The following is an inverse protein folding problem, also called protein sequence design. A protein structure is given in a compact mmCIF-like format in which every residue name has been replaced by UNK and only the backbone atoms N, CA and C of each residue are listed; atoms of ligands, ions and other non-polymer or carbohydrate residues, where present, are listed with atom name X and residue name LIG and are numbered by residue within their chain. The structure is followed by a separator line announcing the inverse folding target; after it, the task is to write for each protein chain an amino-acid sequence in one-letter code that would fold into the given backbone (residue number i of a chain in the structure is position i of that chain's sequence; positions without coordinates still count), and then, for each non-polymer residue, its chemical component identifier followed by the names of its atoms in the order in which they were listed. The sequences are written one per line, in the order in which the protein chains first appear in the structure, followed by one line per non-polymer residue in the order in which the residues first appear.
data_IF_630021332610
#
_entry.id   IF_630021332610
#
_cell.length_a   1.000
_cell.length_b   1.000
_cell.length_c   1.000
_cell.angle_alpha   90.00
_cell.angle_beta   90.00
_cell.angle_gamma   90.00
#
_symmetry.space_group_name_H-M   'P 1'
#
loop_
_entity.id
_entity.type
_entity.pdbx_description
1 polymer ?
#
# COMPACT_ATOMS: atom_id res chain seq x y z
N UNK A 1 5.06 17.82 10.63
CA UNK A 1 4.13 17.62 10.30
C UNK A 1 3.17 17.90 11.03
N UNK A 2 2.46 18.32 11.41
CA UNK A 2 2.05 18.57 11.55
C UNK A 2 0.71 18.94 11.58
N UNK A 3 0.80 18.72 11.43
CA UNK A 3 -0.35 18.59 11.66
C UNK A 3 -1.05 18.85 11.80
N UNK A 4 -0.87 18.76 10.99
CA UNK A 4 -1.22 18.07 11.38
C UNK A 4 -2.48 17.45 12.00
N UNK A 5 -3.24 17.98 12.63
CA UNK A 5 -4.12 17.49 13.06
C UNK A 5 -5.03 16.90 12.20
N UNK A 6 -5.51 17.58 11.29
CA UNK A 6 -6.25 17.42 9.94
C UNK A 6 -6.00 16.10 9.07
N UNK A 7 -4.45 15.22 9.48
CA UNK A 7 -4.08 14.60 9.18
C UNK A 7 -4.04 13.27 9.79
N UNK A 8 -5.20 13.05 10.76
CA UNK A 8 -5.28 11.83 11.62
C UNK A 8 -5.77 11.16 10.45
N UNK A 9 -6.81 11.06 9.93
CA UNK A 9 -7.48 10.18 8.87
C UNK A 9 -6.87 9.88 7.88
N UNK A 10 -5.48 10.50 7.45
CA UNK A 10 -5.18 11.02 5.97
C UNK A 10 -4.36 9.19 6.34
N UNK A 11 -4.23 8.55 5.30
CA UNK A 11 -3.49 7.07 4.78
C UNK A 11 -2.23 7.78 4.25
N UNK A 12 -1.36 7.36 5.15
CA UNK A 12 0.24 7.16 4.66
C UNK A 12 0.78 5.89 3.85
N UNK A 13 1.65 6.35 3.47
CA UNK A 13 2.83 5.35 2.56
C UNK A 13 4.53 5.25 3.33
N UNK A 14 4.82 4.53 3.49
CA UNK A 14 5.84 4.36 3.59
C UNK A 14 7.05 2.85 3.40
N UNK A 15 8.41 3.18 3.40
CA UNK A 15 9.07 1.79 3.10
C UNK A 15 9.33 1.45 4.29
N UNK A 16 8.65 0.46 4.76
CA UNK A 16 8.86 -0.48 6.06
C UNK A 16 10.52 -1.43 6.57
N UNK A 17 11.31 -1.43 5.28
CA UNK A 17 12.54 -2.36 5.40
C UNK A 17 13.70 -0.77 4.96
N UNK A 18 14.76 -1.47 5.19
CA UNK A 18 15.95 -0.65 5.11
C UNK A 18 16.20 -0.43 3.07
N UNK A 19 16.02 1.12 3.26
CA UNK A 19 16.41 1.60 1.69
C UNK A 19 17.64 1.42 0.90
N UNK A 20 17.43 0.60 -0.30
CA UNK A 20 18.95 0.63 -0.95
C UNK A 20 18.38 -0.87 -1.91
N UNK A 21 19.03 -1.95 -1.63
CA UNK A 21 19.20 -3.03 -2.85
C UNK A 21 18.64 -3.89 -1.61
N UNK A 22 17.55 -4.76 -1.59
CA UNK A 22 17.70 -5.56 -0.91
C UNK A 22 17.36 -7.27 -1.81
N UNK A 23 16.99 -8.22 -1.14
CA UNK A 23 16.33 -9.43 -2.08
C UNK A 23 14.49 -9.10 -1.72
N UNK A 24 13.53 -8.73 -0.63
CA UNK A 24 12.94 -8.13 -0.62
C UNK A 24 12.38 -7.25 0.22
N UNK A 25 12.12 -5.87 -0.33
CA UNK A 25 11.36 -5.22 0.48
C UNK A 25 9.80 -4.63 0.66
N UNK A 26 9.39 -4.14 1.60
CA UNK A 26 8.23 -4.14 2.18
C UNK A 26 7.70 -2.59 2.06
N UNK A 27 6.55 -2.43 1.51
CA UNK A 27 6.06 -1.04 1.63
C UNK A 27 4.55 -1.25 2.63
N UNK A 28 4.59 -0.40 3.56
CA UNK A 28 3.37 -0.12 4.25
C UNK A 28 2.51 1.11 3.92
N UNK A 29 1.52 0.75 3.54
CA UNK A 29 0.12 2.12 3.54
C UNK A 29 -0.71 1.77 4.71
N UNK A 30 -0.87 2.75 5.49
CA UNK A 30 -2.12 2.50 6.87
C UNK A 30 -2.37 3.57 6.82
N UNK A 31 -4.01 3.71 7.20
CA UNK A 31 -4.87 4.59 7.35
C UNK A 31 -5.99 4.01 6.59
N UNK A 32 -7.25 4.63 7.57
CA UNK A 32 -8.72 4.35 6.53
C UNK A 32 -9.06 4.26 4.95
N UNK A 33 -8.08 4.31 4.32
CA UNK A 33 -7.92 4.40 2.75
C UNK A 33 -6.84 3.19 2.33
N UNK A 34 -6.52 2.56 3.14
CA UNK A 34 -5.22 2.12 3.14
C UNK A 34 -5.69 0.92 1.98
N UNK A 35 -6.45 -0.23 2.32
CA UNK A 35 -6.61 -1.31 1.20
C UNK A 35 -7.59 -0.77 0.34
N UNK A 36 -8.02 0.28 -0.26
CA UNK A 36 -8.66 0.67 -1.42
C UNK A 36 -7.49 1.38 -2.37
N UNK A 37 -6.67 1.55 -1.89
CA UNK A 37 -5.82 2.34 -2.58
C UNK A 37 -4.81 1.43 -3.11
N UNK A 38 -4.49 0.27 -2.31
CA UNK A 38 -3.58 -0.72 -2.96
C UNK A 38 -4.42 -1.50 -4.18
N UNK A 39 -5.88 -1.69 -3.69
CA UNK A 39 -7.11 -2.14 -4.67
C UNK A 39 -6.96 -2.24 -5.75
N UNK A 40 -6.94 -0.80 -5.82
CA UNK A 40 -6.88 0.38 -7.03
C UNK A 40 -5.88 -0.44 -8.18
N UNK A 41 -5.13 -0.79 -7.54
CA UNK A 41 -4.21 -1.29 -8.28
C UNK A 41 -3.67 -2.40 -8.53
N UNK A 42 -4.19 -3.25 -7.68
CA UNK A 42 -3.94 -4.80 -7.57
C UNK A 42 -4.34 -5.66 -8.64
N UNK A 43 -4.17 -6.57 -9.18
CA UNK A 43 -4.66 -7.30 -9.93
C UNK A 43 -4.95 -8.92 -9.66
N UNK A 44 -6.15 -9.47 -9.99
CA UNK A 44 -6.12 -10.74 -9.26
C UNK A 44 -7.16 -10.89 -8.30
N UNK A 45 -7.57 -10.05 -7.26
CA UNK A 45 -8.44 -10.41 -6.20
C UNK A 45 -9.03 -8.73 -5.89
N UNK A 46 -10.54 -8.46 -5.54
CA UNK A 46 -10.90 -7.41 -4.44
C UNK A 46 -10.15 -7.48 -3.14
N UNK A 47 -8.97 -7.03 -3.07
CA UNK A 47 -8.84 -6.94 -1.94
C UNK A 47 -9.73 -6.43 -0.60
N UNK A 48 -10.87 -5.28 -1.06
CA UNK A 48 -12.03 -4.63 -0.39
C UNK A 48 -12.71 -5.79 0.64
N UNK A 49 -12.69 -7.02 -0.06
CA UNK A 49 -13.70 -8.01 0.48
C UNK A 49 -12.80 -9.28 1.19
N UNK A 50 -11.55 -9.05 1.28
CA UNK A 50 -10.73 -10.55 1.88
C UNK A 50 -10.92 -9.66 3.56
N UNK A 51 -10.54 -11.01 4.25
CA UNK A 51 -10.56 -10.51 5.81
C UNK A 51 -9.48 -10.33 5.99
N UNK A 52 -9.69 -9.73 7.33
CA UNK A 52 -8.10 -9.09 8.30
C UNK A 52 -7.14 -10.45 8.52
N UNK A 53 -5.54 -9.75 8.40
CA UNK A 53 -4.55 -11.46 8.70
C UNK A 53 -4.63 -12.07 7.88
N UNK A 54 -4.61 -11.85 6.25
CA UNK A 54 -4.36 -12.44 5.27
C UNK A 54 -3.55 -11.98 3.95
N UNK A 55 -3.30 -12.76 3.15
CA UNK A 55 -2.11 -12.54 2.36
C UNK A 55 -2.64 -13.00 0.86
N UNK A 56 -2.27 -12.13 -0.08
CA UNK A 56 -2.97 -12.10 -1.05
C UNK A 56 -1.74 -11.92 -2.30
N UNK A 57 -1.16 -13.18 -3.10
CA UNK A 57 -0.67 -12.84 -4.06
C UNK A 57 -1.11 -12.27 -5.72
N UNK A 58 -0.50 -11.46 -6.07
CA UNK A 58 -1.25 -10.41 -7.17
C UNK A 58 -0.50 -9.48 -7.45
N UNK A 59 -0.31 -8.70 -8.94
CA UNK A 59 0.50 -7.83 -9.34
C UNK A 59 -0.01 -6.60 -9.13
N UNK A 60 1.05 -5.50 -8.88
CA UNK A 60 0.79 -3.71 -9.21
C UNK A 60 0.64 -3.51 -10.54
N UNK A 61 -0.08 -3.16 -11.06
CA UNK A 61 -0.33 -2.64 -12.39
C UNK A 61 -0.94 -1.20 -12.20
N UNK A 62 -0.02 -0.20 -12.82
CA UNK A 62 -0.11 0.73 -13.24
C UNK A 62 -0.13 1.15 -14.88
N UNK A 63 -1.37 1.62 -15.16
CA UNK A 63 -1.80 2.08 -16.47
C UNK A 63 -1.64 0.79 -17.49
N UNK A 64 -1.92 -0.30 -16.93
CA UNK A 64 -1.82 -1.62 -17.94
C UNK A 64 -0.41 -2.37 -17.68
N UNK A 65 0.74 -1.49 -17.51
CA UNK A 65 2.25 -2.11 -17.00
C UNK A 65 1.80 -2.32 -15.53
N UNK A 66 2.74 -3.76 -15.53
CA UNK A 66 2.77 -4.53 -14.22
C UNK A 66 4.27 -3.83 -13.87
N UNK A 67 3.84 -3.50 -12.46
CA UNK A 67 5.18 -2.94 -12.18
C UNK A 67 6.11 -4.24 -11.19
N UNK A 68 5.03 -4.96 -10.67
CA UNK A 68 6.08 -6.03 -9.64
C UNK A 68 4.79 -7.26 -9.58
N UNK A 69 5.23 -7.89 -9.11
CA UNK A 69 4.66 -8.98 -8.64
C UNK A 69 4.33 -9.30 -7.04
N UNK A 70 3.85 -8.93 -6.48
CA UNK A 70 3.65 -8.49 -4.73
C UNK A 70 2.97 -9.39 -4.08
N UNK A 71 2.98 -9.46 -2.86
CA UNK A 71 2.09 -10.18 -1.29
C UNK A 71 1.86 -9.05 -0.86
N UNK A 72 0.51 -8.87 -0.88
CA UNK A 72 -0.10 -7.72 0.04
C UNK A 72 -0.99 -8.42 0.98
N UNK A 73 -0.73 -7.94 2.03
CA UNK A 73 -0.83 -8.86 3.75
C UNK A 73 -1.64 -7.48 4.01
N UNK A 74 -3.34 -7.86 4.36
CA UNK A 74 -4.26 -7.44 5.04
C UNK A 74 -4.40 -7.32 6.64
N UNK A 75 -4.20 -6.11 7.57
CA UNK A 75 -4.56 -6.01 8.53
C UNK A 75 -5.64 -4.93 8.86
N UNK A 76 -6.86 -5.37 9.17
CA UNK A 76 -8.16 -4.28 9.53
C UNK A 76 -8.27 -3.95 10.85
N UNK A 77 -8.17 -2.37 10.55
CA UNK A 77 -8.50 -1.75 11.93
C UNK A 77 -9.72 -2.80 12.92
N UNK A 78 -9.53 -2.80 14.29
CA UNK A 78 -8.40 -1.81 15.86
C UNK A 78 -7.38 -3.04 15.22
N UNK A 79 -7.23 -4.37 14.87
CA UNK A 79 -6.18 -5.39 15.24
C UNK A 79 -5.71 -5.12 14.06
N UNK A 80 -4.53 -4.40 14.25
CA UNK A 80 -3.41 -3.83 12.99
C UNK A 80 -2.09 -3.25 13.69
N UNK A 81 -1.15 -2.99 13.36
CA UNK A 81 0.07 -2.41 13.77
C UNK A 81 -0.01 -1.36 14.40
N UNK A 82 -0.88 -0.51 13.42
CA UNK A 82 -0.83 0.55 13.97
C UNK A 82 -2.18 1.20 14.46
N UNK A 83 -3.14 0.04 14.95
CA UNK A 83 -4.56 0.15 15.19
C UNK A 83 -5.83 0.79 14.00
N UNK A 84 -4.88 0.92 12.58
CA UNK A 84 -5.72 1.32 11.59
C UNK A 84 -6.04 0.31 10.56
N UNK A 85 -6.37 0.49 9.12
CA UNK A 85 -6.35 -0.41 8.23
C UNK A 85 -4.52 -0.15 8.06
N UNK A 86 -4.31 -1.46 7.52
CA UNK A 86 -2.79 -1.42 7.37
C UNK A 86 -2.64 -2.91 6.12
N UNK A 87 -2.08 -1.78 5.52
CA UNK A 87 -1.55 -2.84 3.89
C UNK A 87 -0.23 -2.86 4.20
N UNK A 88 0.53 -4.10 3.37
CA UNK A 88 1.80 -4.12 3.56
C UNK A 88 2.23 -4.94 2.70
N UNK A 89 3.20 -4.45 1.62
CA UNK A 89 3.23 -4.43 0.17
C UNK A 89 4.39 -5.52 0.21
N UNK A 90 4.56 -6.70 0.22
CA UNK A 90 6.14 -7.15 -0.39
C UNK A 90 6.60 -6.94 -1.40
N UNK A 91 7.62 -6.67 -1.86
CA UNK A 91 8.25 -6.43 -3.40
C UNK A 91 9.26 -6.79 -3.50
N UNK A 92 10.12 -7.04 -4.78
CA UNK A 92 11.13 -7.01 -5.05
C UNK A 92 12.04 -5.62 -4.57
N UNK A 93 13.15 -6.50 -4.09
CA UNK A 93 13.77 -5.61 -3.07
C UNK A 93 15.20 -3.91 -4.12
N UNK A 94 14.43 -3.88 -5.35
CA UNK A 94 15.02 -3.47 -5.86
C UNK A 94 14.76 -1.84 -5.93
N UNK A 95 15.70 -0.84 -5.58
CA UNK A 95 15.60 0.69 -5.57
C UNK A 95 14.35 1.29 -6.38
N UNK A 96 14.57 0.88 -7.98
CA UNK A 96 13.60 1.31 -8.74
C UNK A 96 12.30 1.29 -8.75
N UNK A 97 11.78 -0.68 -8.47
CA UNK A 97 11.15 -1.07 -7.68
C UNK A 97 10.06 -0.48 -6.71
N UNK A 98 11.08 -0.31 -5.66
CA UNK A 98 10.65 0.48 -3.91
C UNK A 98 9.82 1.70 -4.66
N UNK A 99 10.71 2.41 -5.46
CA UNK A 99 10.34 3.87 -6.04
C UNK A 99 9.21 3.76 -6.85
N UNK A 100 8.71 2.77 -7.97
CA UNK A 100 7.71 3.19 -8.42
C UNK A 100 6.38 2.80 -7.87
N UNK A 101 6.74 1.85 -6.91
CA UNK A 101 5.59 1.92 -5.76
C UNK A 101 5.05 2.79 -4.49
N UNK A 102 6.06 3.14 -4.28
CA UNK A 102 5.54 4.19 -3.41
C UNK A 102 5.35 5.57 -4.21
N UNK A 103 5.69 5.92 -5.12
CA UNK A 103 5.42 7.11 -6.29
C UNK A 103 3.90 6.86 -6.70
N UNK A 104 3.83 5.46 -7.20
CA UNK A 104 2.45 4.64 -7.45
C UNK A 104 1.22 5.26 -6.19
N UNK A 105 1.88 4.83 -5.08
CA UNK A 105 0.83 4.54 -4.16
C UNK A 105 0.73 6.28 -3.25
N UNK A 106 1.40 6.90 -3.87
CA UNK A 106 1.85 8.46 -3.36
C UNK A 106 0.50 9.70 -4.22
N UNK A 107 0.40 9.19 -5.88
CA UNK A 107 -0.49 9.22 -6.22
C UNK A 107 -1.76 9.21 -5.80
N UNK A 108 -2.18 7.85 -5.50
CA UNK A 108 -2.92 7.25 -4.98
C UNK A 108 -3.72 8.12 -3.41
N UNK A 109 -2.96 8.12 -3.25
CA UNK A 109 -3.31 8.92 -1.64
C UNK A 109 -3.19 10.33 -1.69
N UNK A 110 -2.82 10.85 -2.74
CA UNK A 110 -2.55 12.70 -2.70
C UNK A 110 -3.86 12.88 -3.66
N UNK A 111 -4.20 11.78 -4.42
CA UNK A 111 -4.89 12.17 -6.08
C UNK A 111 -6.65 12.55 -5.56
N UNK A 112 -7.02 13.99 -5.66
CA UNK A 112 -8.38 14.02 -4.75
C UNK A 112 -9.58 13.84 -6.10
N UNK A 113 -8.87 13.01 -7.22
CA UNK A 113 -9.73 12.21 -8.38
C UNK A 113 -10.55 11.28 -8.05
N UNK A 114 -10.58 10.72 -6.94
CA UNK A 114 -11.86 9.87 -5.90
C UNK A 114 -12.93 10.93 -6.57
N UNK A 115 -13.85 10.22 -7.06
CA UNK A 115 -15.70 10.64 -7.14
C UNK A 115 -15.78 10.66 -5.94
N UNK A 116 -16.57 11.95 -5.32
CA UNK A 116 -17.46 12.01 -3.88
C UNK A 116 -18.30 12.19 -4.46
#
# INVERSE_FOLDING_TARGET
MQSTLSNWNDTIVALATAPGLGAIAVIRLSGPEAIQIVNAVFEKKDLTKQASHTVHFGKLVDKGLVLDEVVASIYRAPKSYTGEEVVEISCHGSPFIQDSILQLSLIHISEPTRPY
#
